data_IF_652799045698
#
_entry.id   IF_652799045698
#
_cell.length_a   1.000
_cell.length_b   1.000
_cell.length_c   1.000
_cell.angle_alpha   90.00
_cell.angle_beta   90.00
_cell.angle_gamma   90.00
#
_symmetry.space_group_name_H-M   'P 1'
#
loop_
_entity.id
_entity.type
_entity.pdbx_description
1 polymer ?
#
# COMPACT_ATOMS: atom_id res chain seq x y z
N UNK A 1 28.47 -3.24 5.61
CA UNK A 1 28.50 -3.91 4.23
C UNK A 1 27.36 -3.46 3.78
N UNK A 2 27.59 -2.58 2.20
CA UNK A 2 26.93 -1.58 1.45
C UNK A 2 25.79 -2.41 1.03
N UNK A 3 24.55 -2.26 1.46
CA UNK A 3 23.10 -2.66 0.82
C UNK A 3 23.58 -2.01 -0.84
N UNK A 4 23.66 -3.13 -1.52
CA UNK A 4 23.78 -2.31 -3.39
C UNK A 4 22.21 -1.92 -3.11
N UNK A 5 22.03 -1.14 -3.27
CA UNK A 5 20.78 0.03 -3.82
C UNK A 5 20.72 -0.54 -5.14
N UNK A 6 19.46 -1.12 -5.30
CA UNK A 6 19.25 -1.13 -7.07
C UNK A 6 18.73 0.11 -7.44
N UNK A 7 19.73 -0.15 -8.85
CA UNK A 7 19.50 0.96 -9.60
C UNK A 7 17.60 1.36 -9.72
N UNK A 8 17.14 0.87 -9.92
CA UNK A 8 15.68 0.81 -10.11
C UNK A 8 14.96 1.53 -8.76
N UNK A 9 14.96 1.01 -7.82
CA UNK A 9 14.53 1.42 -6.58
C UNK A 9 15.42 3.21 -6.20
N UNK A 10 16.38 2.97 -6.98
CA UNK A 10 17.02 4.76 -7.06
C UNK A 10 16.73 5.56 -7.63
N UNK A 11 16.29 5.26 -8.50
CA UNK A 11 15.80 6.31 -10.14
C UNK A 11 14.33 6.18 -9.58
N UNK A 12 13.27 5.62 -8.91
CA UNK A 12 12.19 5.76 -8.56
C UNK A 12 12.39 6.61 -7.83
N UNK A 13 13.11 6.57 -6.81
CA UNK A 13 13.47 7.69 -5.44
C UNK A 13 13.72 9.10 -5.93
N UNK A 14 14.88 9.12 -6.56
CA UNK A 14 15.18 10.17 -7.34
C UNK A 14 13.97 10.80 -8.52
N UNK A 15 13.19 10.26 -9.19
CA UNK A 15 12.10 10.55 -10.22
C UNK A 15 10.93 11.24 -8.96
N UNK A 16 10.37 10.72 -7.63
CA UNK A 16 9.31 11.25 -6.90
C UNK A 16 10.17 12.12 -6.04
N UNK A 17 10.80 12.19 -5.64
CA UNK A 17 12.15 13.75 -5.34
C UNK A 17 11.94 14.68 -6.19
N UNK A 18 11.63 15.04 -6.96
CA UNK A 18 11.84 15.74 -7.99
C UNK A 18 10.48 15.64 -8.15
N UNK A 19 8.96 15.12 -7.96
CA UNK A 19 7.80 15.44 -8.20
C UNK A 19 6.76 15.61 -7.09
N UNK A 20 7.93 15.47 -5.74
CA UNK A 20 6.73 15.44 -4.42
C UNK A 20 6.29 16.69 -4.11
N UNK A 21 5.76 17.07 -5.28
CA UNK A 21 5.59 19.10 -4.42
C UNK A 21 4.34 19.50 -5.30
N UNK A 22 3.55 19.05 -4.87
CA UNK A 22 1.86 19.59 -5.22
C UNK A 22 1.09 18.47 -6.51
N UNK A 23 0.36 19.18 -6.72
CA UNK A 23 -0.29 18.20 -7.91
C UNK A 23 0.13 17.46 -8.79
N UNK A 24 0.13 16.10 -9.13
CA UNK A 24 1.20 15.50 -10.04
C UNK A 24 0.15 15.73 -11.21
N UNK A 25 0.99 15.92 -12.39
CA UNK A 25 0.34 16.16 -13.63
C UNK A 25 0.80 14.58 -14.20
N UNK A 26 -0.39 14.54 -15.32
CA UNK A 26 -0.77 12.83 -15.53
C UNK A 26 0.20 12.34 -16.35
N UNK A 27 1.12 12.94 -16.74
CA UNK A 27 2.42 12.25 -17.72
C UNK A 27 3.53 12.11 -16.21
N UNK A 28 3.74 12.75 -15.30
CA UNK A 28 4.23 12.37 -14.08
C UNK A 28 3.48 11.09 -13.29
N UNK A 29 2.46 10.69 -13.58
CA UNK A 29 1.56 9.92 -13.00
C UNK A 29 1.91 8.20 -13.59
N UNK A 30 2.33 8.49 -15.12
CA UNK A 30 2.17 7.76 -16.04
C UNK A 30 3.88 7.29 -15.73
N UNK A 31 4.89 8.16 -15.76
CA UNK A 31 6.10 7.58 -15.55
C UNK A 31 5.95 6.67 -14.00
N UNK A 32 5.95 7.10 -13.27
CA UNK A 32 6.05 6.69 -11.76
C UNK A 32 4.95 5.23 -12.04
N UNK A 33 4.25 5.36 -12.68
CA UNK A 33 3.43 4.03 -12.84
C UNK A 33 4.39 3.04 -13.46
N UNK A 34 4.95 3.21 -14.57
CA UNK A 34 5.51 2.54 -15.42
C UNK A 34 6.92 2.15 -14.64
N UNK A 35 7.86 3.15 -13.82
CA UNK A 35 8.73 2.50 -12.55
C UNK A 35 8.40 2.20 -11.51
N UNK A 36 7.73 2.03 -11.35
CA UNK A 36 6.34 0.85 -10.13
C UNK A 36 6.48 -0.11 -10.97
N UNK A 37 5.87 -0.30 -12.35
CA UNK A 37 5.70 -1.57 -12.77
C UNK A 37 7.21 -2.28 -13.36
N UNK A 38 7.87 -2.16 -13.23
CA UNK A 38 9.34 -2.52 -13.50
C UNK A 38 10.19 -3.35 -12.26
N UNK A 39 9.61 -2.69 -11.01
CA UNK A 39 10.26 -2.91 -9.87
C UNK A 39 9.78 -4.40 -9.43
N UNK A 40 10.73 -5.42 -9.44
CA UNK A 40 11.01 -6.35 -8.65
C UNK A 40 10.52 -7.13 -6.62
N UNK A 41 10.62 -7.68 -6.52
CA UNK A 41 10.85 -8.25 -4.90
C UNK A 41 12.33 -8.18 -4.62
N UNK A 42 13.17 -8.59 -5.62
CA UNK A 42 15.09 -8.36 -5.27
C UNK A 42 15.16 -6.62 -5.61
N UNK A 43 14.88 -6.34 -6.25
CA UNK A 43 14.67 -4.78 -6.31
C UNK A 43 14.81 -4.33 -4.99
N UNK A 44 13.85 -4.49 -3.99
CA UNK A 44 13.19 -3.90 -2.90
C UNK A 44 14.36 -4.63 -1.76
N UNK A 45 15.19 -5.68 -2.07
CA UNK A 45 15.65 -6.50 -0.68
C UNK A 45 15.04 -7.21 -0.27
N UNK A 46 13.57 -7.85 -0.73
CA UNK A 46 12.80 -8.89 -0.59
C UNK A 46 13.03 -10.19 -1.33
N UNK A 47 13.40 -11.06 -0.68
CA UNK A 47 13.65 -12.17 -0.95
C UNK A 47 12.40 -13.17 -0.24
N UNK A 48 11.77 -13.79 -1.12
CA UNK A 48 10.35 -14.48 -0.81
C UNK A 48 10.69 -16.27 -0.55
N UNK A 49 11.92 -16.01 -0.73
CA UNK A 49 12.40 -17.87 -0.81
C UNK A 49 13.15 -18.18 0.52
N UNK A 50 13.59 -16.71 0.90
CA UNK A 50 14.26 -17.25 2.34
C UNK A 50 13.24 -17.40 3.67
N UNK A 51 13.94 -18.17 4.46
CA UNK A 51 13.12 -18.52 5.95
C UNK A 51 12.21 -17.14 6.53
N UNK A 52 13.14 -16.13 6.58
CA UNK A 52 11.79 -15.03 7.20
C UNK A 52 11.03 -14.81 6.21
N UNK A 53 10.76 -14.10 5.68
CA UNK A 53 10.02 -13.48 4.47
C UNK A 53 8.41 -14.79 4.61
N UNK A 54 9.23 -16.16 4.27
CA UNK A 54 7.82 -16.94 4.60
C UNK A 54 7.46 -17.43 5.83
N UNK A 55 8.32 -17.25 7.06
CA UNK A 55 7.76 -17.69 8.45
C UNK A 55 6.77 -16.37 8.51
N UNK A 56 7.26 -14.96 8.03
CA UNK A 56 6.70 -14.33 8.60
C UNK A 56 5.26 -13.85 8.11
N UNK A 57 4.86 -14.35 7.03
CA UNK A 57 3.62 -14.69 5.57
C UNK A 57 2.80 -15.68 6.72
N UNK A 58 3.25 -16.85 6.65
CA UNK A 58 2.85 -18.04 7.47
C UNK A 58 2.77 -18.10 8.94
N UNK A 59 3.26 -16.99 10.07
CA UNK A 59 2.93 -16.91 11.87
C UNK A 59 2.03 -15.80 12.11
N UNK A 60 1.99 -15.05 10.87
CA UNK A 60 1.55 -13.80 11.48
C UNK A 60 -0.16 -13.95 11.47
N UNK A 61 -0.97 -13.11 12.42
CA UNK A 61 -2.11 -12.89 11.91
C UNK A 61 -2.53 -11.39 11.33
N UNK A 62 -1.83 -10.49 11.49
CA UNK A 62 -1.33 -9.24 10.97
C UNK A 62 -0.68 -8.64 10.21
N UNK A 63 -0.61 -7.71 8.98
CA UNK A 63 -0.28 -7.02 8.28
C UNK A 63 0.94 -6.58 9.04
N UNK A 64 2.07 -6.77 8.58
CA UNK A 64 3.50 -6.36 9.02
C UNK A 64 4.33 -5.59 8.01
N UNK A 65 5.37 -4.37 7.65
CA UNK A 65 5.69 -3.42 7.36
C UNK A 65 7.06 -3.63 7.16
N UNK A 66 7.82 -3.42 6.25
CA UNK A 66 8.86 -3.38 5.79
C UNK A 66 9.30 -2.33 5.08
N UNK A 67 10.12 -1.25 6.09
CA UNK A 67 10.39 0.08 5.47
C UNK A 67 11.63 -0.07 3.88
N UNK A 68 11.36 0.49 3.02
CA UNK A 68 12.88 0.43 1.82
C UNK A 68 13.61 1.34 1.99
N UNK A 69 12.52 2.65 2.28
CA UNK A 69 13.59 3.92 1.88
C UNK A 69 11.88 4.95 2.55
N UNK A 70 12.94 5.72 3.21
CA UNK A 70 11.86 6.70 3.85
C UNK A 70 12.86 8.16 3.99
N UNK A 71 12.15 9.38 3.83
CA UNK A 71 12.87 10.89 3.83
C UNK A 71 11.55 11.66 4.16
N UNK A 72 11.51 13.04 4.42
CA UNK A 72 10.72 14.22 4.93
C UNK A 72 9.62 14.10 3.57
N UNK A 73 9.85 13.56 2.98
CA UNK A 73 8.85 13.90 1.22
C UNK A 73 8.14 12.81 1.24
N UNK A 74 8.53 11.35 1.21
CA UNK A 74 8.11 10.21 1.15
C UNK A 74 8.58 9.02 1.40
N UNK A 75 7.79 7.97 1.61
CA UNK A 75 8.41 6.51 2.22
C UNK A 75 7.64 6.01 0.74
N UNK A 76 9.29 4.60 0.90
CA UNK A 76 8.98 3.15 0.43
C UNK A 76 8.59 2.15 1.12
N UNK A 77 7.63 1.34 1.46
CA UNK A 77 7.20 0.45 2.38
C UNK A 77 6.43 -0.36 1.75
N UNK A 78 7.01 -1.65 1.64
CA UNK A 78 6.33 -3.19 1.44
C UNK A 78 5.47 -4.03 2.58
N UNK A 79 4.00 -3.83 2.21
CA UNK A 79 3.41 -4.23 3.63
C UNK A 79 3.15 -6.08 2.87
N UNK A 80 3.64 -7.08 3.92
CA UNK A 80 3.46 -8.29 3.80
C UNK A 80 2.02 -8.57 4.91
N UNK A 81 1.19 -9.09 3.79
CA UNK A 81 0.00 -9.75 3.94
C UNK A 81 -0.09 -11.38 4.33
N UNK A 82 -0.11 -11.64 5.54
CA UNK A 82 -0.33 -12.89 5.98
C UNK A 82 -1.89 -13.61 5.34
N UNK A 83 -2.05 -15.00 4.79
CA UNK A 83 -3.49 -15.11 4.28
C UNK A 83 -4.68 -14.71 4.69
N UNK A 84 -5.78 -14.22 4.41
CA UNK A 84 -7.05 -13.60 5.29
C UNK A 84 -6.46 -12.26 6.02
N UNK A 85 -5.39 -12.10 6.24
CA UNK A 85 -5.34 -10.44 7.01
C UNK A 85 -5.50 -9.83 6.00
N UNK A 86 -6.40 -8.25 6.81
CA UNK A 86 -7.36 -7.22 6.44
C UNK A 86 -6.32 -6.28 6.41
N UNK A 87 -5.98 -5.48 6.08
CA UNK A 87 -5.73 -4.16 6.56
C UNK A 87 -6.92 -2.89 6.21
N UNK A 88 -7.83 -2.74 7.67
CA UNK A 88 -8.82 -2.38 7.37
C UNK A 88 -8.90 -1.02 6.50
N UNK A 89 -10.17 -0.26 6.05
CA UNK A 89 -10.47 0.91 5.24
C UNK A 89 -9.18 2.40 6.33
N UNK A 90 -9.26 2.91 5.55
CA UNK A 90 -8.38 4.25 5.91
C UNK A 90 -8.21 5.08 4.67
N UNK A 91 -7.95 6.63 5.02
CA UNK A 91 -7.67 7.44 4.11
C UNK A 91 -6.27 8.06 4.46
N UNK A 92 -6.07 8.60 3.19
CA UNK A 92 -4.79 9.36 3.10
C UNK A 92 -4.82 10.61 2.52
N UNK A 93 -4.74 11.47 3.56
CA UNK A 93 -5.35 12.94 3.83
C UNK A 93 -3.82 13.70 2.82
N UNK A 94 -4.09 14.25 1.77
CA UNK A 94 -3.23 15.41 0.77
C UNK A 94 -2.10 14.15 0.41
N UNK A 95 -2.11 13.13 0.51
CA UNK A 95 -0.57 12.38 0.50
C UNK A 95 -1.18 11.66 -0.88
N UNK A 96 -0.36 11.27 -1.83
CA UNK A 96 -0.34 10.13 -3.10
C UNK A 96 -0.14 9.34 -2.98
N UNK A 97 -0.32 8.11 -3.22
CA UNK A 97 0.09 6.30 -3.24
C UNK A 97 0.08 5.85 -4.28
N UNK A 98 1.12 5.33 -4.60
CA UNK A 98 1.51 4.48 -5.31
C UNK A 98 1.74 2.63 -5.02
N UNK A 99 0.38 2.01 -5.26
CA UNK A 99 0.70 0.50 -4.78
C UNK A 99 0.80 -0.57 -5.72
N UNK A 100 1.64 -1.53 -5.36
CA UNK A 100 1.65 -2.59 -6.65
C UNK A 100 1.71 -4.05 -5.50
N UNK A 101 1.19 -4.95 -5.84
CA UNK A 101 1.53 -6.33 -5.67
C UNK A 101 2.59 -6.89 -6.15
N UNK A 102 3.67 -7.16 -5.55
CA UNK A 102 5.18 -7.46 -5.61
C UNK A 102 4.37 -9.26 -5.66
N UNK A 103 3.88 -10.02 -5.12
CA UNK A 103 3.40 -11.61 -5.11
C UNK A 103 2.20 -12.19 -4.34
N UNK A 104 1.75 -13.07 -4.76
CA UNK A 104 0.37 -13.35 -4.47
C UNK A 104 -0.82 -12.47 -4.88
N UNK A 105 -1.88 -12.38 -4.39
CA UNK A 105 -3.33 -11.97 -4.91
C UNK A 105 -3.95 -10.47 -3.58
N UNK A 106 -4.41 -9.54 -3.79
CA UNK A 106 -4.88 -8.83 -2.87
C UNK A 106 -6.44 -8.32 -3.02
N UNK A 107 -7.06 -8.77 -2.71
CA UNK A 107 -8.79 -7.72 -2.76
C UNK A 107 -8.37 -6.40 -2.36
N UNK A 108 -8.70 -5.79 -3.11
CA UNK A 108 -8.62 -4.03 -2.73
C UNK A 108 -9.37 -3.21 -3.07
N UNK A 109 -10.52 -2.73 -2.44
CA UNK A 109 -11.41 -1.99 -2.13
C UNK A 109 -11.65 -0.65 -1.90
N UNK A 110 -11.24 1.16 -3.22
CA UNK A 110 -11.68 1.76 -2.76
C UNK A 110 -12.56 2.64 -2.99
N UNK A 111 -12.51 3.98 -1.87
CA UNK A 111 -13.82 5.15 -2.45
C UNK A 111 -13.20 5.94 -2.69
N UNK A 112 -14.10 7.03 -3.10
CA UNK A 112 -13.81 8.49 -2.78
C UNK A 112 -14.77 9.44 -2.39
N UNK A 113 -14.59 10.03 -1.71
CA UNK A 113 -15.84 11.45 -1.05
C UNK A 113 -16.64 11.58 -1.98
N UNK A 114 -18.04 12.04 -1.71
CA UNK A 114 -18.88 12.78 -2.82
C UNK A 114 -18.75 14.43 -2.35
N UNK A 115 -18.14 14.39 -1.14
CA UNK A 115 -18.32 15.69 -0.23
C UNK A 115 -16.17 15.62 0.55
N UNK A 116 -16.05 17.06 0.71
CA UNK A 116 -14.63 16.64 1.48
C UNK A 116 -15.12 16.83 3.20
N UNK A 117 -14.53 15.72 3.70
CA UNK A 117 -14.94 15.29 5.21
C UNK A 117 -14.33 16.01 6.45
N UNK A 118 -14.56 16.46 7.24
CA UNK A 118 -13.66 16.90 8.24
C UNK A 118 -12.83 16.33 8.89
N UNK A 119 -11.66 16.54 8.59
CA UNK A 119 -10.52 15.66 9.15
C UNK A 119 -10.70 14.80 10.33
N UNK A 120 -11.01 15.43 11.55
CA UNK A 120 -11.38 14.61 12.93
C UNK A 120 -12.27 13.77 12.68
N UNK A 121 -13.58 13.53 12.13
CA UNK A 121 -14.26 12.76 11.76
C UNK A 121 -13.70 11.54 10.89
N UNK A 122 -12.82 11.61 10.12
CA UNK A 122 -12.26 10.38 9.54
C UNK A 122 -11.04 9.86 10.56
N UNK A 123 -10.08 10.54 11.19
CA UNK A 123 -9.39 9.76 12.01
C UNK A 123 -9.72 9.10 12.81
N UNK A 124 -11.08 9.78 13.79
CA UNK A 124 -12.11 9.15 14.56
C UNK A 124 -12.80 7.84 14.12
N UNK A 125 -12.86 8.03 12.92
CA UNK A 125 -13.65 6.63 12.18
C UNK A 125 -12.88 5.47 12.01
N UNK A 126 -11.70 6.15 11.13
CA UNK A 126 -10.04 4.90 10.71
C UNK A 126 -10.10 4.61 12.25
N UNK A 127 -9.90 4.69 13.37
CA UNK A 127 -8.95 4.19 14.61
C UNK A 127 -10.24 2.92 14.92
N UNK A 128 -11.31 3.87 14.52
CA UNK A 128 -12.56 2.11 15.18
C UNK A 128 -12.61 1.35 14.18
N UNK A 129 -12.67 1.48 12.99
CA UNK A 129 -12.52 0.63 12.05
C UNK A 129 -11.00 -0.60 12.26
N UNK A 130 -10.09 -0.17 12.63
CA UNK A 130 -9.18 -0.76 12.92
C UNK A 130 -9.47 -1.51 14.10
N UNK A 131 -9.53 -1.03 15.11
CA UNK A 131 -10.50 -1.70 16.93
C UNK A 131 -11.39 -2.97 16.39
N UNK A 132 -12.11 -2.46 15.19
CA UNK A 132 -13.37 -3.47 14.98
C UNK A 132 -13.15 -4.45 14.37
N UNK A 133 -12.14 -4.66 13.21
CA UNK A 133 -11.33 -5.63 12.27
C UNK A 133 -10.95 -6.49 13.55
N UNK A 134 -10.01 -6.44 14.68
CA UNK A 134 -9.73 -7.28 15.83
C UNK A 134 -10.77 -8.07 16.55
N UNK A 135 -11.85 -7.24 16.77
CA UNK A 135 -13.56 -7.96 17.19
C UNK A 135 -13.94 -8.30 15.95
N UNK A 136 -13.79 -8.16 14.72
CA UNK A 136 -14.57 -9.27 13.66
C UNK A 136 -15.86 -8.68 13.48
N UNK A 137 -16.40 -6.97 14.10
CA UNK A 137 -17.16 -5.78 13.82
C UNK A 137 -16.84 -5.01 12.71
N UNK A 138 -15.99 -5.53 12.01
CA UNK A 138 -15.57 -4.52 10.65
C UNK A 138 -16.87 -4.44 9.97
N UNK A 139 -17.77 -4.97 9.23
CA UNK A 139 -18.69 -4.59 8.31
C UNK A 139 -19.67 -4.06 9.54
N UNK A 140 -20.19 -3.74 10.91
CA UNK A 140 -21.01 -3.17 11.56
C UNK A 140 -20.68 -1.31 11.85
N UNK A 141 -19.15 -1.81 11.93
CA UNK A 141 -18.15 -0.11 11.96
C UNK A 141 -18.16 0.27 10.77
N UNK A 142 -17.90 -0.09 9.36
CA UNK A 142 -18.08 0.36 8.27
C UNK A 142 -19.33 0.64 7.81
N UNK A 143 -20.73 0.35 8.61
CA UNK A 143 -21.70 0.91 8.38
C UNK A 143 -22.18 1.95 9.20
N UNK A 144 -21.63 2.17 10.28
CA UNK A 144 -21.55 3.13 11.07
C UNK A 144 -20.89 4.88 11.08
N UNK A 145 -20.64 4.53 9.22
CA UNK A 145 -19.56 5.51 9.38
C UNK A 145 -20.41 6.33 8.93
N UNK A 146 -19.23 7.85 8.53
CA UNK A 146 -20.11 9.17 7.94
C UNK A 146 -20.80 8.99 6.94
N UNK A 147 -22.10 9.40 7.18
CA UNK A 147 -22.92 8.93 5.48
C UNK A 147 -21.92 9.06 3.74
N UNK A 148 -21.36 7.85 3.74
CA UNK A 148 -20.94 7.72 2.69
C UNK A 148 -22.23 7.26 1.29
N UNK A 149 -21.52 8.33 -0.10
CA UNK A 149 -21.74 7.76 -1.31
C UNK A 149 -21.09 7.36 -1.82
N UNK A 150 -19.31 6.68 -1.44
CA UNK A 150 -18.80 6.93 -1.88
C UNK A 150 -18.71 6.13 -3.32
N UNK A 151 -18.35 6.60 -4.73
CA UNK A 151 -18.23 5.43 -5.75
C UNK A 151 -16.85 4.74 -5.60
N UNK A 152 -17.48 3.22 -5.86
CA UNK A 152 -16.44 1.74 -6.05
C UNK A 152 -15.37 2.01 -7.17
N UNK A 153 -14.12 2.29 -6.85
CA UNK A 153 -13.24 2.70 -8.36
C UNK A 153 -12.25 1.74 -8.24
N UNK A 154 -12.27 0.24 -7.31
CA UNK A 154 -11.55 -0.89 -7.97
C UNK A 154 -11.95 -2.37 -7.29
N UNK A 155 -11.62 -3.27 -7.49
CA UNK A 155 -12.24 -4.48 -7.15
C UNK A 155 -10.95 -5.65 -7.21
N UNK A 156 -9.94 -5.71 -7.41
CA UNK A 156 -8.57 -6.74 -7.28
C UNK A 156 -7.68 -6.09 -7.86
N UNK A 157 -6.39 -6.01 -7.50
CA UNK A 157 -5.29 -5.97 -8.39
C UNK A 157 -4.72 -7.20 -8.24
N UNK A 158 -4.48 -7.97 -9.32
CA UNK A 158 -3.36 -9.04 -9.49
C UNK A 158 -2.62 -8.39 -10.32
N UNK A 159 -1.35 -8.94 -10.02
CA UNK A 159 -0.05 -9.54 -10.83
C UNK A 159 0.44 -10.54 -10.11
N UNK A 160 0.74 -12.08 -10.65
CA UNK A 160 1.26 -13.19 -10.27
C UNK A 160 2.54 -13.12 -11.22
N UNK A 161 3.80 -13.20 -10.72
CA UNK A 161 4.85 -13.30 -10.85
C UNK A 161 4.84 -14.88 -10.93
N UNK A 162 5.00 -15.52 -11.95
CA UNK A 162 5.82 -17.19 -11.73
C UNK A 162 6.55 -17.46 -11.16
N UNK A 163 7.23 -18.56 -10.26
CA UNK A 163 8.16 -19.22 -9.62
C UNK A 163 9.34 -19.55 -11.00
N UNK A 164 9.27 -19.18 -12.22
CA UNK A 164 9.88 -19.25 -13.58
C UNK A 164 10.53 -17.62 -13.82
N UNK A 165 10.31 -15.98 -13.32
CA UNK A 165 10.83 -15.23 -13.32
C UNK A 165 11.24 -14.95 -12.03
N UNK A 166 11.94 -15.72 -11.42
CA UNK A 166 13.02 -15.20 -10.17
C UNK A 166 14.28 -16.12 -10.59
#
# INVERSE_FOLDING_TARGET
AGIMKSTRVSLLCEHVARCAVGPMAADTVRELSDLMDELTPTDLGIDLTTAPFAELLNSHRHVTTHTIFSCSQFEVVAFLFPAEARLPLHDHPQMHVFSKVLHGALRMVSYNWTSPPVTQELDAWSSRLEDAADRGEYEHAMSAGPSYVASRVADTVRRTFHNSDL
#
